data_IF_618720647409
#
_entry.id   IF_618720647409
#
_cell.length_a   1.000
_cell.length_b   1.000
_cell.length_c   1.000
_cell.angle_alpha   90.00
_cell.angle_beta   90.00
_cell.angle_gamma   90.00
#
_symmetry.space_group_name_H-M   'P 1'
#
loop_
_entity.id
_entity.type
_entity.pdbx_description
1 polymer ?
#
# COMPACT_ATOMS: atom_id res chain seq x y z
N UNK A 1 -6.85 -1.87 3.62
CA UNK A 1 -7.74 -1.31 4.75
C UNK A 1 -7.11 -2.38 6.33
N UNK A 2 -7.37 -3.34 6.30
CA UNK A 2 -6.84 -4.69 7.18
C UNK A 2 -5.78 -4.25 8.24
N UNK A 3 -4.89 -3.99 7.37
CA UNK A 3 -3.20 -3.91 8.47
C UNK A 3 -3.60 -2.64 9.14
N UNK A 4 -4.72 -1.10 8.35
CA UNK A 4 -4.76 -0.02 9.27
C UNK A 4 -6.07 -0.53 10.32
N UNK A 5 -6.93 -1.15 10.25
CA UNK A 5 -7.30 -1.47 11.20
C UNK A 5 -6.61 -1.98 12.11
N UNK A 6 -5.87 -2.70 11.90
CA UNK A 6 -5.30 -3.51 12.85
C UNK A 6 -4.26 -2.51 13.29
N UNK A 7 -3.42 -1.91 12.80
CA UNK A 7 -1.56 -1.21 13.79
C UNK A 7 -2.43 0.60 13.53
N UNK A 8 -3.67 0.96 12.84
CA UNK A 8 -3.71 2.46 12.39
C UNK A 8 -3.43 2.83 11.68
N UNK A 9 -3.38 4.20 11.02
CA UNK A 9 -2.88 4.83 9.95
C UNK A 9 -1.23 4.61 10.06
N UNK A 10 -0.75 5.15 8.57
CA UNK A 10 0.89 4.76 8.24
C UNK A 10 1.35 6.14 8.74
N UNK A 11 2.86 5.98 9.52
CA UNK A 11 3.61 7.10 10.11
C UNK A 11 4.46 8.09 8.93
N UNK A 12 4.67 6.94 8.17
CA UNK A 12 5.61 7.34 7.07
C UNK A 12 5.27 7.00 5.08
N UNK A 13 5.62 7.51 4.51
CA UNK A 13 5.39 7.67 3.51
C UNK A 13 6.72 7.62 2.88
N UNK A 14 7.59 6.68 2.03
CA UNK A 14 8.58 6.09 1.39
C UNK A 14 8.21 5.71 -0.16
N UNK A 15 8.91 6.72 -1.01
CA UNK A 15 9.08 6.76 -2.55
C UNK A 15 10.43 6.68 -2.95
N UNK A 16 10.59 5.67 -4.13
CA UNK A 16 12.29 4.63 -3.75
C UNK A 16 11.77 5.17 -5.87
N UNK A 17 12.84 5.81 -6.55
CA UNK A 17 13.11 6.10 -7.91
C UNK A 17 13.56 5.44 -8.59
N UNK A 18 14.04 4.39 -9.26
CA UNK A 18 15.51 3.42 -9.93
C UNK A 18 15.79 4.41 -10.51
N UNK A 19 17.55 4.59 -10.28
CA UNK A 19 18.24 5.27 -10.97
C UNK A 19 18.78 4.41 -12.27
N UNK A 20 18.96 4.78 -13.27
CA UNK A 20 19.43 4.36 -14.67
C UNK A 20 20.78 4.41 -14.31
N UNK A 21 21.97 5.31 -13.30
CA UNK A 21 23.35 5.05 -13.45
C UNK A 21 23.67 4.53 -12.21
N UNK A 22 23.04 3.88 -11.84
CA UNK A 22 23.32 2.95 -10.53
C UNK A 22 24.97 1.72 -11.36
N UNK A 23 25.97 2.07 -10.70
CA UNK A 23 27.15 1.24 -10.81
C UNK A 23 26.58 -0.51 -11.64
N UNK A 24 25.66 -0.94 -10.68
CA UNK A 24 25.48 -2.47 -11.28
C UNK A 24 24.50 -2.41 -12.45
N UNK A 25 24.08 -1.39 -12.78
CA UNK A 25 23.37 -1.35 -14.38
C UNK A 25 24.27 -1.20 -15.41
N UNK A 26 25.27 0.24 -14.97
CA UNK A 26 26.01 0.65 -15.76
C UNK A 26 26.86 -0.41 -16.23
N UNK A 27 27.84 -1.25 -15.35
CA UNK A 27 28.59 -2.17 -15.64
C UNK A 27 28.12 -3.32 -16.25
N UNK A 28 26.79 -3.85 -16.64
CA UNK A 28 26.50 -4.82 -17.34
C UNK A 28 25.66 -4.05 -18.47
N UNK A 29 25.43 -3.05 -18.78
CA UNK A 29 25.06 -2.30 -20.21
C UNK A 29 26.55 -2.52 -21.47
N UNK A 30 26.28 -3.12 -22.07
CA UNK A 30 27.13 -3.47 -23.56
C UNK A 30 27.12 -1.39 -23.99
N UNK A 31 28.65 -1.38 -24.77
CA UNK A 31 28.81 -0.06 -25.07
C UNK A 31 27.80 0.20 -26.14
N UNK A 32 27.34 1.26 -26.16
CA UNK A 32 26.31 1.89 -27.16
C UNK A 32 24.93 1.65 -26.79
N UNK A 33 24.46 0.71 -25.41
CA UNK A 33 23.30 0.87 -25.03
C UNK A 33 23.19 1.35 -23.76
N UNK A 34 21.89 1.87 -23.32
CA UNK A 34 21.47 2.77 -22.23
C UNK A 34 20.30 1.59 -21.53
N UNK A 35 20.30 1.76 -20.03
CA UNK A 35 18.91 1.51 -19.07
C UNK A 35 17.80 0.99 -19.86
N UNK A 36 17.34 1.55 -21.08
CA UNK A 36 16.21 1.49 -21.79
C UNK A 36 16.22 0.70 -22.31
N UNK A 37 17.63 0.33 -22.88
CA UNK A 37 17.87 -0.86 -24.12
C UNK A 37 17.77 -1.79 -23.23
N UNK A 38 18.01 -2.10 -22.01
CA UNK A 38 18.08 -3.23 -21.25
C UNK A 38 17.21 -3.21 -20.04
N UNK A 39 15.80 -3.71 -20.55
CA UNK A 39 15.26 -3.56 -19.26
C UNK A 39 14.85 -4.62 -18.27
N UNK A 40 15.43 -5.69 -18.74
CA UNK A 40 15.47 -6.95 -17.80
C UNK A 40 16.78 -6.40 -16.65
N UNK A 41 18.16 -5.89 -17.33
CA UNK A 41 19.15 -5.62 -16.08
C UNK A 41 18.32 -4.90 -15.04
N UNK A 42 17.57 -3.75 -15.78
CA UNK A 42 17.29 -2.83 -14.88
C UNK A 42 16.05 -3.38 -14.14
N UNK A 43 15.17 -4.43 -14.51
CA UNK A 43 14.22 -5.12 -13.36
C UNK A 43 15.06 -6.02 -12.09
N UNK A 44 16.00 -6.67 -12.64
CA UNK A 44 16.91 -7.13 -11.60
C UNK A 44 17.35 -6.32 -10.56
N UNK A 45 18.16 -5.51 -11.14
CA UNK A 45 18.51 -4.54 -10.23
C UNK A 45 17.87 -3.39 -9.36
N UNK A 46 16.53 -3.05 -9.91
CA UNK A 46 15.54 -2.30 -9.02
C UNK A 46 14.97 -3.83 -7.66
N UNK A 47 14.82 -5.16 -8.23
CA UNK A 47 14.31 -6.19 -7.29
C UNK A 47 15.60 -5.95 -6.22
N UNK A 48 16.68 -6.13 -6.57
CA UNK A 48 17.60 -6.56 -5.63
C UNK A 48 17.46 -5.31 -4.51
N UNK A 49 17.59 -4.01 -5.04
CA UNK A 49 17.62 -2.51 -4.45
C UNK A 49 16.17 -2.57 -3.73
N UNK A 50 15.37 -2.52 -4.10
CA UNK A 50 14.11 -2.58 -3.15
C UNK A 50 14.31 -3.37 -2.04
N UNK A 51 14.22 -4.93 -2.36
CA UNK A 51 14.58 -6.26 -1.34
C UNK A 51 15.29 -5.55 -0.09
N UNK A 52 16.42 -4.77 -0.56
CA UNK A 52 17.47 -4.26 0.39
C UNK A 52 16.88 -3.28 0.78
N UNK A 53 16.00 -2.23 0.61
CA UNK A 53 15.48 -1.44 1.31
C UNK A 53 14.59 -1.35 1.92
N UNK A 54 13.60 -2.14 1.74
CA UNK A 54 12.16 -3.36 2.58
C UNK A 54 12.71 -3.94 3.90
N UNK A 55 14.10 -4.10 3.36
CA UNK A 55 14.93 -5.25 4.78
C UNK A 55 15.07 -3.80 5.97
N UNK A 56 16.15 -2.86 5.17
CA UNK A 56 16.33 -2.08 5.85
C UNK A 56 15.62 -1.55 6.98
N UNK A 57 14.42 -1.15 6.18
CA UNK A 57 12.97 -0.33 6.53
C UNK A 57 12.65 -1.23 7.90
N UNK A 58 12.64 -2.51 8.06
CA UNK A 58 12.42 -3.55 8.47
C UNK A 58 13.27 -3.98 10.19
N UNK A 59 14.74 -3.30 9.55
CA UNK A 59 15.51 -3.21 10.58
C UNK A 59 15.86 -2.45 11.64
N UNK A 60 14.85 -1.17 11.00
CA UNK A 60 14.55 -0.17 11.75
C UNK A 60 14.88 1.32 11.66
N UNK A 61 15.72 1.55 10.12
CA UNK A 61 15.96 2.53 9.78
C UNK A 61 14.95 3.95 9.99
N UNK A 62 13.69 3.87 10.04
CA UNK A 62 12.54 4.64 10.54
C UNK A 62 12.51 4.31 12.33
N UNK A 63 12.99 3.90 12.83
CA UNK A 63 12.28 3.13 14.32
C UNK A 63 11.78 1.58 13.50
N UNK A 64 10.98 1.13 15.06
CA UNK A 64 10.60 -0.56 14.77
C UNK A 64 9.63 -0.73 13.61
N UNK A 65 9.38 -1.55 12.70
CA UNK A 65 7.62 -1.13 11.91
C UNK A 65 7.21 -2.31 12.46
N UNK A 66 5.60 -1.59 12.56
CA UNK A 66 4.93 -2.85 12.76
C UNK A 66 4.69 -3.19 11.83
N UNK A 67 4.01 -2.35 10.29
CA UNK A 67 3.48 -3.07 9.27
C UNK A 67 4.16 -1.88 8.26
N UNK A 68 4.79 -2.71 6.68
CA UNK A 68 4.56 -2.47 6.28
C UNK A 68 3.78 -2.51 4.25
N UNK A 69 3.81 -1.49 3.63
CA UNK A 69 2.64 -1.94 2.69
C UNK A 69 3.59 -1.53 0.98
N UNK A 70 4.15 -2.19 0.36
CA UNK A 70 4.40 -1.37 -1.17
C UNK A 70 3.43 -1.72 -2.37
N UNK A 71 3.99 -0.90 -3.19
CA UNK A 71 3.12 -1.32 -4.54
C UNK A 71 4.95 -0.50 -5.79
N UNK A 72 5.43 -1.24 -6.47
CA UNK A 72 5.96 -1.03 -7.76
C UNK A 72 4.77 -0.44 -8.83
N UNK A 73 5.04 1.08 -8.92
CA UNK A 73 4.10 1.46 -10.28
C UNK A 73 5.89 1.71 -11.23
N UNK A 74 5.10 1.35 -12.79
CA UNK A 74 6.20 1.91 -13.51
C UNK A 74 5.22 2.79 -14.18
N UNK A 75 6.17 3.99 -14.05
CA UNK A 75 5.53 5.12 -15.14
C UNK A 75 5.85 5.06 -16.56
N UNK A 76 5.38 5.36 -17.28
CA UNK A 76 5.18 5.86 -19.12
C UNK A 76 7.06 5.79 -19.71
N UNK A 77 7.81 6.15 -18.50
CA UNK A 77 9.65 6.30 -18.77
C UNK A 77 10.00 5.29 -19.07
N UNK A 78 9.27 4.11 -18.18
CA UNK A 78 10.02 2.89 -18.11
C UNK A 78 10.82 2.44 -17.26
N UNK A 79 11.37 3.42 -16.23
CA UNK A 79 11.73 2.91 -14.90
C UNK A 79 10.77 2.82 -13.82
N UNK A 80 11.40 1.80 -12.81
CA UNK A 80 10.13 1.01 -11.82
C UNK A 80 10.40 2.61 -10.54
N UNK A 81 9.11 2.60 -9.96
CA UNK A 81 9.11 3.23 -8.95
C UNK A 81 8.44 2.93 -7.65
N UNK A 82 8.96 2.79 -6.49
CA UNK A 82 7.96 2.27 -5.24
C UNK A 82 7.39 3.05 -4.24
N UNK A 83 6.33 2.78 -3.89
CA UNK A 83 5.47 3.54 -3.05
C UNK A 83 5.46 2.69 -2.14
N UNK A 84 5.71 3.39 -0.79
CA UNK A 84 6.04 2.15 0.47
C UNK A 84 5.45 2.72 1.62
N UNK A 85 4.00 2.26 2.41
CA UNK A 85 3.50 2.52 3.70
C UNK A 85 4.17 1.87 4.95
N UNK A 86 4.54 2.66 5.96
CA UNK A 86 4.96 2.19 7.21
C UNK A 86 4.39 2.57 8.37
N UNK A 87 3.92 1.77 9.26
CA UNK A 87 3.78 1.47 10.30
C UNK A 87 4.52 1.28 11.75
N UNK A 88 4.82 2.17 12.35
CA UNK A 88 5.47 1.76 13.26
C UNK A 88 5.07 1.84 14.30
N UNK A 89 5.64 1.14 15.47
CA UNK A 89 5.72 1.42 16.59
C UNK A 89 5.59 2.33 17.52
N UNK A 90 4.17 1.77 18.14
CA UNK A 90 3.69 3.06 19.30
C UNK A 90 5.48 3.92 19.67
N UNK A 91 6.09 3.44 20.31
CA UNK A 91 7.06 4.28 21.18
C UNK A 91 8.32 5.21 20.20
N UNK A 92 7.99 4.45 19.07
CA UNK A 92 8.71 4.72 17.61
C UNK A 92 8.19 6.18 16.67
N UNK A 93 6.81 6.13 17.29
CA UNK A 93 6.32 7.50 16.07
C UNK A 93 7.07 8.48 16.51
N UNK A 94 6.58 8.95 15.14
CA UNK A 94 7.61 10.76 14.96
C UNK A 94 6.39 11.38 15.71
N UNK A 95 6.47 12.01 17.34
CA UNK A 95 4.99 12.91 17.95
C UNK A 95 6.34 13.89 18.12
N UNK A 96 7.53 14.03 18.36
CA UNK A 96 7.89 15.02 18.37
C UNK A 96 9.00 15.81 17.11
N UNK A 97 9.17 17.02 17.57
CA UNK A 97 10.64 17.75 16.26
C UNK A 97 11.38 16.93 16.35
N UNK A 98 12.00 16.86 17.52
CA UNK A 98 13.30 15.61 17.62
C UNK A 98 13.41 14.45 17.16
N UNK A 99 12.51 13.69 16.76
CA UNK A 99 12.09 12.14 16.44
C UNK A 99 11.88 12.36 14.78
N UNK A 100 11.58 13.56 14.42
CA UNK A 100 11.19 14.13 12.95
C UNK A 100 12.13 14.40 12.24
N UNK A 101 13.03 15.19 13.18
CA UNK A 101 14.57 16.04 12.42
C UNK A 101 15.38 14.64 12.36
N UNK A 102 15.25 13.28 12.88
CA UNK A 102 16.17 12.75 12.80
C UNK A 102 16.06 11.23 11.76
N UNK A 103 14.79 11.45 11.12
CA UNK A 103 14.48 10.16 10.35
C UNK A 103 14.18 11.49 8.96
N UNK A 104 14.28 12.85 8.99
CA UNK A 104 13.83 13.39 7.53
C UNK A 104 14.89 14.51 7.76
N UNK A 105 15.18 14.98 6.42
CA UNK A 105 16.00 16.04 6.93
C UNK A 105 15.42 16.59 4.73
N UNK A 106 15.40 17.92 4.93
CA UNK A 106 14.86 18.97 4.07
C UNK A 106 16.41 20.24 3.84
N UNK A 107 17.18 19.87 3.85
CA UNK A 107 18.87 20.76 4.08
C UNK A 107 19.76 19.83 3.54
N UNK A 108 20.29 20.95 2.92
CA UNK A 108 21.08 20.38 1.72
C UNK A 108 22.69 19.73 2.64
N UNK A 109 23.38 18.88 2.83
CA UNK A 109 24.07 18.47 3.98
C UNK A 109 25.43 19.48 4.01
N UNK A 110 26.33 18.73 4.69
CA UNK A 110 27.55 19.63 4.78
C UNK A 110 28.55 18.72 3.67
N UNK A 111 28.89 19.67 3.09
CA UNK A 111 30.04 18.67 1.73
C UNK A 111 31.37 18.00 2.79
N UNK A 112 31.81 19.52 3.56
CA UNK A 112 33.00 18.93 4.25
C UNK A 112 33.06 17.07 5.31
N UNK A 113 31.73 17.49 5.57
CA UNK A 113 31.64 16.13 6.53
C UNK A 113 30.82 14.83 5.89
N UNK A 114 30.33 15.14 4.76
CA UNK A 114 29.63 14.29 4.21
C UNK A 114 29.11 14.22 2.71
N UNK A 115 30.45 14.58 1.95
CA UNK A 115 30.68 14.35 0.15
C UNK A 115 29.42 13.48 -0.52
N UNK A 116 29.40 12.18 0.02
CA UNK A 116 28.61 11.05 -0.60
C UNK A 116 27.48 12.03 -0.64
N UNK A 117 26.75 12.16 0.43
CA UNK A 117 25.85 12.47 0.90
C UNK A 117 25.09 13.67 0.37
N UNK A 118 25.81 14.63 0.02
CA UNK A 118 25.96 15.70 -0.60
C UNK A 118 25.58 15.79 -1.92
N UNK A 119 26.32 14.73 -2.62
CA UNK A 119 26.49 14.64 -4.13
C UNK A 119 25.28 13.81 -4.53
N UNK A 120 24.98 12.78 -3.44
CA UNK A 120 23.44 11.99 -3.98
C UNK A 120 22.46 13.30 -3.50
N UNK A 121 22.30 14.09 -2.90
CA UNK A 121 21.08 14.94 -2.93
C UNK A 121 20.81 15.94 -3.33
N UNK A 122 22.49 16.53 -4.11
CA UNK A 122 22.57 17.59 -5.10
C UNK A 122 21.98 17.01 -6.60
N UNK A 123 22.19 15.78 -6.95
CA UNK A 123 22.09 14.94 -7.64
C UNK A 123 20.94 14.45 -7.79
N UNK A 124 19.72 14.14 -7.02
CA UNK A 124 18.26 13.56 -7.13
C UNK A 124 17.73 13.84 -6.18
N UNK A 125 17.86 14.54 -4.98
CA UNK A 125 16.65 15.15 -4.48
C UNK A 125 16.50 16.70 -4.11
N UNK A 126 17.03 17.37 -5.43
CA UNK A 126 16.76 18.80 -5.59
C UNK A 126 15.25 19.18 -6.52
N UNK A 127 14.30 19.32 -5.73
CA UNK A 127 13.10 20.00 -6.90
C UNK A 127 13.17 20.88 -7.53
N UNK A 128 13.74 21.06 -8.24
CA UNK A 128 13.94 22.21 -9.07
C UNK A 128 14.90 21.92 -10.80
N UNK A 129 14.98 23.70 -11.22
CA UNK A 129 13.94 24.77 -11.29
C UNK A 129 12.45 24.54 -11.53
N UNK A 130 11.60 25.09 -11.19
CA UNK A 130 10.64 25.62 -11.36
C UNK A 130 9.79 26.81 -11.23
N UNK A 131 8.75 27.17 -11.61
CA UNK A 131 8.04 28.19 -10.83
C UNK A 131 8.35 29.58 -12.18
N UNK A 132 8.81 30.55 -11.68
CA UNK A 132 8.95 31.70 -12.57
C UNK A 132 10.39 31.57 -13.44
N UNK A 133 11.14 30.84 -12.82
CA UNK A 133 12.68 30.85 -13.52
C UNK A 133 12.42 29.19 -14.25
N UNK A 134 11.00 28.79 -14.13
CA UNK A 134 11.60 27.78 -15.20
C UNK A 134 9.73 27.09 -15.52
N UNK A 135 8.49 28.17 -16.24
CA UNK A 135 7.64 27.89 -15.83
C UNK A 135 7.08 26.94 -16.86
N UNK A 136 7.84 26.26 -17.86
CA UNK A 136 6.85 25.01 -18.71
C UNK A 136 7.66 23.49 -17.73
N UNK A 137 8.04 23.97 -16.51
CA UNK A 137 8.48 22.56 -15.93
C UNK A 137 7.26 21.95 -15.93
N UNK A 138 7.56 20.11 -16.27
CA UNK A 138 6.78 18.97 -15.88
C UNK A 138 5.69 19.27 -14.40
N UNK A 139 6.18 19.70 -13.15
CA UNK A 139 5.78 20.19 -12.22
C UNK A 139 4.44 21.61 -12.04
N UNK A 140 4.89 22.16 -13.25
CA UNK A 140 3.95 23.27 -12.96
C UNK A 140 2.47 23.27 -13.77
N UNK A 141 1.59 23.58 -13.11
CA UNK A 141 -0.05 23.62 -13.78
C UNK A 141 -0.75 24.84 -12.99
N UNK A 142 -0.99 25.85 -13.90
CA UNK A 142 -1.43 27.23 -13.27
C UNK A 142 -1.15 28.45 -13.36
N UNK A 143 0.43 28.32 -13.65
CA UNK A 143 1.55 29.37 -12.96
C UNK A 143 1.95 28.91 -11.72
N UNK A 144 1.76 27.62 -11.14
CA UNK A 144 1.79 27.40 -10.11
C UNK A 144 2.84 25.81 -9.66
N UNK A 145 3.82 25.69 -9.21
CA UNK A 145 4.30 23.78 -8.76
C UNK A 145 3.48 23.36 -8.22
N UNK A 146 2.84 22.17 -8.58
CA UNK A 146 1.77 20.82 -7.95
C UNK A 146 2.39 20.65 -6.59
N UNK A 147 3.60 20.40 -6.70
CA UNK A 147 4.65 19.98 -5.28
C UNK A 147 4.52 21.58 -4.33
N UNK A 148 4.20 22.63 -4.72
CA UNK A 148 4.12 23.75 -3.74
C UNK A 148 5.45 24.24 -3.10
N UNK A 149 6.76 23.88 -4.88
CA UNK A 149 8.10 24.54 -4.24
C UNK A 149 8.27 25.80 -4.91
N UNK A 150 9.15 27.39 -4.27
CA UNK A 150 10.24 26.69 -3.65
C UNK A 150 9.36 26.56 -2.08
N UNK A 151 9.64 25.90 -1.43
CA UNK A 151 8.96 25.43 0.12
C UNK A 151 9.47 26.83 1.25
N UNK A 152 8.61 27.15 2.71
CA UNK A 152 9.49 27.83 3.32
C UNK A 152 10.62 27.69 3.78
N UNK A 153 11.56 28.61 3.93
CA UNK A 153 12.48 28.08 5.01
C UNK A 153 11.65 28.88 6.40
N UNK A 154 12.12 27.67 7.60
CA UNK A 154 12.00 27.22 8.60
C UNK A 154 13.37 27.03 9.52
N UNK A 155 13.72 27.49 10.83
CA UNK A 155 14.46 27.44 11.98
C UNK A 155 14.09 25.91 12.59
N UNK A 156 12.77 25.63 12.30
CA UNK A 156 12.08 24.47 13.04
C UNK A 156 11.06 24.04 12.52
N UNK A 157 11.07 22.60 12.70
CA UNK A 157 9.67 21.73 12.33
C UNK A 157 8.74 22.39 12.80
N UNK A 158 7.67 22.06 11.94
CA UNK A 158 6.37 22.82 12.90
C UNK A 158 5.31 21.37 12.68
N UNK A 159 4.65 21.11 13.39
CA UNK A 159 3.72 20.11 12.78
C UNK A 159 2.06 20.57 12.68
N UNK A 160 2.06 19.85 11.32
CA UNK A 160 0.57 20.21 10.72
C UNK A 160 -0.44 19.49 10.94
N UNK A 161 -1.58 20.67 11.53
CA UNK A 161 -3.07 19.56 11.39
C UNK A 161 -3.83 19.52 10.60
N UNK A 162 -3.73 19.57 9.24
CA UNK A 162 -3.87 18.78 7.71
C UNK A 162 -3.37 17.82 7.23
N UNK A 163 -2.59 17.37 8.09
CA UNK A 163 -1.80 16.36 6.73
C UNK A 163 -0.24 16.03 7.22
N UNK A 164 1.17 17.06 6.50
CA UNK A 164 2.11 16.59 6.75
C UNK A 164 2.92 17.88 7.52
N UNK A 165 4.24 17.36 8.21
CA UNK A 165 4.78 18.26 8.86
C UNK A 165 5.19 19.16 8.31
N UNK A 166 5.74 20.28 8.18
CA UNK A 166 6.36 21.18 7.91
C UNK A 166 7.47 21.19 8.22
N UNK A 167 8.76 20.66 7.87
CA UNK A 167 10.16 20.49 8.41
C UNK A 167 11.16 21.42 8.07
N UNK A 168 11.79 21.62 9.01
CA UNK A 168 13.00 22.72 8.89
C UNK A 168 13.52 22.68 8.29
N UNK A 169 13.70 23.95 7.75
CA UNK A 169 14.74 24.35 6.43
C UNK A 169 15.59 25.67 6.63
N UNK A 170 16.34 25.21 7.17
CA UNK A 170 17.90 26.40 7.47
C UNK A 170 17.83 27.50 6.76
N UNK A 171 18.04 28.70 6.59
CA UNK A 171 18.79 29.66 5.78
C UNK A 171 20.53 28.96 6.27
N UNK A 172 21.48 29.04 4.73
CA UNK A 172 22.79 28.96 5.17
C UNK A 172 23.31 30.34 4.41
N UNK A 173 24.54 30.16 4.75
CA UNK A 173 25.58 31.01 4.57
C UNK A 173 25.34 31.98 3.07
N UNK A 174 25.45 32.90 2.77
CA UNK A 174 25.72 33.46 1.48
C UNK A 174 26.47 33.05 0.55
N UNK A 175 26.26 33.00 -0.83
CA UNK A 175 27.05 32.24 -1.59
C UNK A 175 26.01 31.63 -3.23
N UNK A 176 26.57 31.05 -4.00
CA UNK A 176 26.02 30.73 -4.76
C UNK A 176 26.33 28.62 -4.90
N UNK A 177 25.91 27.77 -5.20
CA UNK A 177 25.91 26.57 -5.38
C UNK A 177 25.31 26.21 -6.91
N UNK A 178 26.41 25.65 -7.62
CA UNK A 178 26.04 24.75 -8.69
C UNK A 178 25.53 23.58 -8.58
N UNK A 179 24.09 23.22 -9.14
CA UNK A 179 23.55 22.41 -8.75
C UNK A 179 23.06 21.50 -10.68
N UNK A 180 23.80 20.17 -11.08
CA UNK A 180 23.40 19.90 -12.40
C UNK A 180 23.45 21.18 -13.62
N UNK A 181 24.53 21.39 -13.55
CA UNK A 181 24.76 23.10 -14.56
C UNK A 181 23.72 24.25 -13.94
N UNK A 182 23.25 24.12 -12.91
CA UNK A 182 21.98 25.38 -12.97
C UNK A 182 22.72 26.08 -11.81
N UNK A 183 22.61 27.48 -11.35
CA UNK A 183 23.06 28.43 -10.35
C UNK A 183 22.00 28.61 -9.09
N UNK A 184 21.91 27.96 -8.21
CA UNK A 184 20.95 28.25 -7.01
C UNK A 184 21.77 29.22 -5.85
N UNK A 185 21.00 30.56 -5.39
CA UNK A 185 21.40 30.68 -4.08
C UNK A 185 21.19 30.18 -3.10
N UNK A 186 22.79 29.76 -2.35
CA UNK A 186 23.24 29.12 -1.50
C UNK A 186 22.71 29.21 0.23
N UNK A 187 22.30 30.93 0.12
CA UNK A 187 21.11 31.18 1.47
C UNK A 187 19.72 30.50 1.34
N UNK A 188 19.03 30.03 0.04
CA UNK A 188 18.03 29.68 0.28
C UNK A 188 17.26 28.27 -0.88
N UNK A 189 18.66 27.41 -0.88
CA UNK A 189 18.81 26.25 -1.40
C UNK A 189 17.88 25.36 -0.98
N UNK A 190 18.00 25.27 0.54
CA UNK A 190 17.40 24.43 1.61
C UNK A 190 15.05 24.81 0.96
N UNK A 191 15.12 25.39 0.62
CA UNK A 191 13.94 25.32 -0.05
C UNK A 191 13.66 24.50 -1.23
N UNK A 192 14.19 24.09 -2.17
CA UNK A 192 14.67 22.99 -2.92
C UNK A 192 14.88 22.03 -2.68
N UNK A 193 14.73 21.42 -1.96
CA UNK A 193 15.48 20.12 -1.07
C UNK A 193 14.07 19.19 -0.77
N UNK A 194 14.32 18.45 -1.68
CA UNK A 194 12.99 17.08 -1.44
C UNK A 194 13.06 16.31 -0.23
N UNK A 195 12.29 16.26 0.45
CA UNK A 195 12.48 15.62 2.02
C UNK A 195 13.04 13.96 1.93
N UNK A 196 14.24 13.85 2.27
CA UNK A 196 14.57 12.63 2.50
C UNK A 196 15.53 12.15 3.81
N UNK A 197 15.78 10.71 3.83
CA UNK A 197 16.84 10.27 4.86
C UNK A 197 17.81 9.91 4.70
N UNK A 198 18.84 10.52 5.63
CA UNK A 198 20.12 10.75 4.83
C UNK A 198 20.95 9.23 4.81
N UNK A 199 20.91 8.49 5.57
CA UNK A 199 20.63 6.75 5.90
C UNK A 199 20.61 6.19 4.09
N UNK A 200 19.41 6.56 4.17
CA UNK A 200 18.34 5.51 2.51
C UNK A 200 18.75 6.48 1.79
N UNK A 201 19.31 7.94 1.32
CA UNK A 201 19.64 8.18 0.07
C UNK A 201 21.19 8.01 -0.04
N UNK A 202 21.98 7.97 0.65
CA UNK A 202 23.32 7.90 0.51
C UNK A 202 23.59 6.29 0.39
N UNK A 203 22.94 5.56 0.83
CA UNK A 203 23.01 3.75 0.83
C UNK A 203 22.65 3.50 -0.83
N UNK A 204 21.40 4.22 -1.34
CA UNK A 204 20.98 3.77 -2.55
C UNK A 204 20.95 4.68 -3.79
N UNK A 205 21.81 6.20 -3.43
CA UNK A 205 22.44 7.11 -4.49
C UNK A 205 20.95 6.99 -5.73
N UNK A 206 20.24 7.01 -5.07
CA UNK A 206 18.58 7.95 -5.49
C UNK A 206 17.79 8.32 -5.22
N UNK A 207 16.81 8.78 -6.08
CA UNK A 207 15.62 9.73 -5.62
C UNK A 207 15.01 8.88 -4.63
N UNK A 208 15.05 9.11 -3.07
CA UNK A 208 14.17 8.35 -2.30
C UNK A 208 13.38 9.92 -1.21
N UNK A 209 12.27 9.58 -1.99
CA UNK A 209 11.17 10.78 -0.94
C UNK A 209 11.02 10.23 0.56
N UNK A 210 11.07 10.88 1.35
CA UNK A 210 10.33 10.15 2.84
C UNK A 210 9.67 11.38 3.46
N UNK A 211 7.65 10.92 3.46
CA UNK A 211 6.75 11.96 3.95
C UNK A 211 6.50 11.68 5.18
N UNK A 212 6.38 11.92 6.33
CA UNK A 212 5.74 11.66 7.55
C UNK A 212 4.31 11.96 7.58
N UNK A 213 3.44 11.27 8.29
CA UNK A 213 1.58 11.29 7.71
C UNK A 213 1.29 11.40 9.24
N UNK A 214 1.00 12.82 9.62
CA UNK A 214 0.14 12.90 10.56
C UNK A 214 -1.37 12.89 10.86
N UNK A 215 -2.09 12.79 9.69
CA UNK A 215 -3.24 13.32 9.51
C UNK A 215 -4.30 12.01 8.85
N UNK A 216 -5.39 11.48 8.97
CA UNK A 216 -6.21 10.83 8.04
C UNK A 216 -6.22 10.99 6.92
N UNK A 217 -6.55 12.09 6.52
CA UNK A 217 -6.99 12.66 5.13
C UNK A 217 -5.51 11.95 4.11
N UNK A 218 -4.26 12.04 4.44
CA UNK A 218 -3.39 11.73 3.90
C UNK A 218 -3.21 10.43 4.10
N UNK A 219 -3.59 9.55 4.43
CA UNK A 219 -4.24 7.99 4.23
C UNK A 219 -4.82 7.60 2.95
N UNK A 220 -5.57 8.34 3.06
CA UNK A 220 -6.46 8.11 1.59
C UNK A 220 -6.10 8.76 0.57
N UNK A 221 -5.10 9.54 0.65
CA UNK A 221 -3.95 10.10 -0.31
C UNK A 221 -2.90 9.19 -0.86
N UNK A 222 -2.30 8.49 0.40
CA UNK A 222 -1.67 7.45 -0.06
C UNK A 222 -1.71 6.44 -0.49
N UNK A 223 -3.15 5.89 0.15
CA UNK A 223 -3.82 4.53 -0.45
C UNK A 223 -4.07 4.86 -1.86
N UNK A 224 -4.25 5.62 -2.53
CA UNK A 224 -4.31 5.67 -4.12
C UNK A 224 -3.32 5.82 -4.66
N UNK A 225 -2.00 5.77 -4.09
CA UNK A 225 -1.11 5.77 -4.98
C UNK A 225 -0.86 4.36 -4.81
N UNK A 226 -0.75 3.30 -3.78
CA UNK A 226 -0.55 2.38 -3.60
C UNK A 226 -1.36 1.03 -4.29
N UNK A 227 -2.62 1.62 -4.43
CA UNK A 227 -3.52 0.67 -5.18
C UNK A 227 -4.36 1.62 -6.19
N UNK A 228 -3.21 2.33 -6.71
CA UNK A 228 -3.45 2.75 -8.02
C UNK A 228 -3.20 1.47 -9.30
N UNK A 229 -4.05 1.14 -10.08
CA UNK A 229 -3.81 0.26 -10.96
C UNK A 229 -3.48 0.60 -11.77
N UNK A 230 -3.10 -0.04 -12.60
CA UNK A 230 -1.63 0.15 -14.30
C UNK A 230 -2.57 1.44 -15.27
N UNK A 231 -1.96 1.93 -15.77
CA UNK A 231 -1.97 3.04 -16.87
C UNK A 231 -3.06 2.24 -18.02
N UNK A 232 -3.82 2.69 -18.44
CA UNK A 232 -4.65 2.60 -19.41
C UNK A 232 -4.72 3.18 -20.68
N UNK A 233 -4.63 2.82 -21.88
CA UNK A 233 -4.58 3.04 -23.02
C UNK A 233 -5.69 2.89 -23.60
N UNK A 234 -6.98 3.96 -24.02
CA UNK A 234 -8.01 3.88 -24.81
C UNK A 234 -7.96 3.97 -26.23
N UNK A 235 -7.69 2.99 -27.26
CA UNK A 235 -7.22 2.69 -28.56
C UNK A 235 -8.68 3.05 -29.50
N UNK A 236 -8.60 3.88 -30.56
CA UNK A 236 -9.50 4.02 -31.43
C UNK A 236 -9.39 2.88 -32.32
N UNK A 237 -9.82 2.36 -32.79
CA UNK A 237 -9.94 1.36 -34.30
C UNK A 237 -11.08 1.60 -35.19
N UNK A 238 -10.10 2.84 -36.00
CA UNK A 238 -11.08 3.49 -37.68
C UNK A 238 -11.25 2.73 -38.50
N UNK A 239 -10.37 1.10 -38.58
CA UNK A 239 -10.52 0.35 -40.22
C UNK A 239 -9.96 -0.76 -39.72
N UNK A 240 -10.59 -1.50 -40.07
CA UNK A 240 -9.81 -3.18 -40.15
C UNK A 240 -9.71 -3.69 -41.86
N UNK A 241 -8.59 -4.28 -42.26
CA UNK A 241 -8.34 -4.73 -43.54
C UNK A 241 -8.69 -6.26 -43.44
N UNK A 242 -9.44 -6.30 -44.30
CA UNK A 242 -10.26 -7.74 -44.75
C UNK A 242 -9.43 -8.57 -45.28
N UNK A 243 -9.83 -9.62 -45.74
CA UNK A 243 -8.84 -10.68 -46.30
C UNK A 243 -8.66 -10.44 -48.34
N UNK A 244 -9.23 -9.61 -48.02
CA UNK A 244 -8.63 -8.80 -49.57
C UNK A 244 -8.20 -7.69 -49.85
N UNK A 245 -7.30 -7.20 -49.04
CA UNK A 245 -7.20 -5.53 -48.88
C UNK A 245 -7.67 -4.16 -49.12
N UNK A 246 -9.62 -4.90 -49.22
CA UNK A 246 -10.12 -3.87 -48.97
C UNK A 246 -10.51 -3.18 -47.36
N UNK A 247 -10.63 -1.92 -47.12
CA UNK A 247 -10.37 -1.29 -46.08
C UNK A 247 -11.82 -1.36 -45.95
N UNK A 248 -12.57 -1.77 -44.98
CA UNK A 248 -13.82 -1.49 -44.19
C UNK A 248 -14.40 -1.01 -42.87
N UNK A 249 -15.07 0.00 -43.10
CA UNK A 249 -15.24 0.84 -41.98
C UNK A 249 -16.61 0.46 -41.13
N UNK A 250 -15.60 -0.26 -39.93
CA UNK A 250 -16.62 -1.07 -39.01
C UNK A 250 -17.94 0.26 -38.37
N UNK A 251 -19.41 -0.12 -38.36
CA UNK A 251 -19.75 0.91 -38.07
C UNK A 251 -20.11 0.44 -36.23
N UNK A 252 -19.62 -0.19 -35.43
CA UNK A 252 -19.53 -1.20 -34.22
C UNK A 252 -19.12 0.03 -32.93
N UNK A 253 -20.13 0.23 -32.53
CA UNK A 253 -19.72 2.23 -31.32
C UNK A 253 -18.58 1.17 -30.09
N UNK A 254 -18.79 -0.06 -29.90
CA UNK A 254 -18.14 -0.58 -28.57
C UNK A 254 -16.68 -1.39 -29.27
N UNK A 255 -16.88 -1.35 -30.71
CA UNK A 255 -15.58 -2.27 -30.97
C UNK A 255 -14.52 -1.04 -31.30
N UNK A 256 -15.05 -0.08 -31.84
CA UNK A 256 -14.03 0.91 -31.97
C UNK A 256 -13.11 1.95 -30.51
N UNK A 257 -13.32 0.97 -28.82
CA UNK A 257 -12.69 1.44 -28.11
C UNK A 257 -12.04 0.37 -27.73
N UNK A 258 -10.82 -0.12 -27.81
CA UNK A 258 -10.13 -1.14 -27.01
C UNK A 258 -9.72 -0.44 -25.98
N UNK A 259 -10.04 -0.38 -24.32
CA UNK A 259 -9.38 -0.45 -23.63
C UNK A 259 -8.26 -1.32 -23.27
N UNK A 260 -7.08 -0.83 -23.39
CA UNK A 260 -5.55 -1.72 -23.10
C UNK A 260 -5.25 -0.92 -22.22
N UNK A 261 -4.60 -2.41 -21.38
CA UNK A 261 -3.57 -2.24 -20.29
C UNK A 261 -1.97 -1.66 -21.00
N UNK A 262 -1.46 -0.58 -20.57
CA UNK A 262 0.07 -0.54 -20.57
C UNK A 262 0.65 -1.08 -19.95
N UNK A 263 1.81 -1.65 -20.42
CA UNK A 263 2.87 -2.52 -19.85
C UNK A 263 4.28 -1.76 -20.11
N UNK A 264 4.81 -1.47 -19.16
CA UNK A 264 6.30 -1.11 -19.85
C UNK A 264 7.35 -2.21 -20.08
N UNK A 265 8.37 -2.09 -20.94
CA UNK A 265 9.55 -3.15 -21.26
C UNK A 265 9.83 -3.88 -19.50
N UNK A 266 10.47 -2.87 -18.30
CA UNK A 266 10.71 -3.38 -17.37
C UNK A 266 9.38 -3.84 -16.26
N UNK A 267 8.64 -3.83 -16.66
CA UNK A 267 6.97 -4.32 -16.11
C UNK A 267 7.15 -5.66 -16.51
N UNK A 268 6.92 -5.73 -17.90
CA UNK A 268 7.04 -6.95 -18.49
C UNK A 268 8.23 -7.93 -18.41
N UNK A 269 10.03 -7.12 -18.20
CA UNK A 269 10.47 -8.30 -17.57
C UNK A 269 10.06 -8.85 -16.25
N UNK A 270 10.26 -7.97 -15.76
CA UNK A 270 9.40 -7.92 -13.67
C UNK A 270 8.22 -9.85 -13.74
N UNK A 271 7.69 -9.32 -14.90
CA UNK A 271 6.35 -10.03 -15.02
C UNK A 271 7.14 -12.03 -14.90
N UNK A 272 7.94 -12.04 -16.71
CA UNK A 272 8.64 -13.08 -16.85
C UNK A 272 9.47 -13.59 -16.04
N UNK A 273 10.09 -12.44 -15.21
CA UNK A 273 10.77 -12.92 -14.03
C UNK A 273 10.01 -13.53 -12.59
N UNK A 274 8.84 -13.20 -12.98
CA UNK A 274 8.30 -13.44 -11.17
C UNK A 274 8.50 -12.76 -10.29
N UNK A 275 9.03 -11.41 -10.38
CA UNK A 275 9.35 -10.70 -9.42
C UNK A 275 8.01 -10.21 -8.79
N UNK A 276 8.06 -10.12 -7.68
CA UNK A 276 7.00 -9.06 -6.84
C UNK A 276 6.47 -7.89 -7.27
N UNK A 277 5.43 -7.27 -7.51
CA UNK A 277 5.12 -5.81 -7.89
C UNK A 277 4.51 -4.98 -6.75
N UNK A 278 4.27 -5.77 -5.97
CA UNK A 278 3.77 -5.34 -4.61
C UNK A 278 3.77 -6.44 -3.19
N UNK A 279 3.90 -5.96 -2.17
CA UNK A 279 4.11 -6.90 -0.86
C UNK A 279 3.20 -5.68 0.25
N UNK A 280 3.67 -6.86 1.23
CA UNK A 280 3.29 -6.51 2.29
C UNK A 280 3.77 -7.43 3.39
N UNK A 281 4.07 -7.05 4.74
CA UNK A 281 4.10 -8.00 6.12
C UNK A 281 3.44 -8.74 6.32
N UNK A 282 2.27 -8.07 6.61
CA UNK A 282 1.28 -9.56 6.98
C UNK A 282 0.05 -10.19 5.80
N UNK A 283 0.06 -11.38 6.02
CA UNK A 283 -1.09 -12.62 4.99
C UNK A 283 -2.20 -11.85 5.55
N UNK A 284 -3.09 -11.98 4.57
CA UNK A 284 -4.45 -11.49 4.67
C UNK A 284 -5.46 -12.39 4.13
N UNK A 285 -6.06 -13.00 5.23
CA UNK A 285 -6.94 -14.64 5.27
C UNK A 285 -8.61 -13.35 4.87
N UNK A 286 -9.62 -13.87 3.51
CA UNK A 286 -10.18 -13.35 3.68
C UNK A 286 -11.61 -14.46 4.42
N UNK A 287 -12.01 -13.71 5.11
CA UNK A 287 -13.26 -14.54 5.54
C UNK A 287 -14.64 -14.37 5.09
N UNK A 288 -15.03 -15.88 4.76
CA UNK A 288 -16.81 -15.76 4.26
C UNK A 288 -17.24 -15.23 5.34
N UNK A 289 -18.65 -14.72 5.04
CA UNK A 289 -20.06 -14.01 5.57
C UNK A 289 -20.79 -14.94 4.87
N UNK A 290 -22.06 -15.66 5.56
CA UNK A 290 -23.55 -16.19 4.98
C UNK A 290 -24.03 -16.27 5.91
N UNK A 291 -25.19 -16.73 6.13
CA UNK A 291 -26.68 -17.25 6.92
C UNK A 291 -25.98 -18.81 6.93
N UNK A 292 -26.72 -18.91 8.13
CA UNK A 292 -27.47 -20.52 8.28
C UNK A 292 -27.58 -21.29 6.76
N UNK A 293 -27.31 -22.18 5.90
CA UNK A 293 -27.28 -22.48 4.79
C UNK A 293 -27.85 -21.88 3.85
N UNK A 294 -26.97 -20.35 3.37
CA UNK A 294 -27.06 -19.35 2.48
C UNK A 294 -25.27 -19.38 2.07
N UNK A 295 -24.39 -20.09 1.96
CA UNK A 295 -23.19 -20.92 1.67
C UNK A 295 -23.50 -20.51 0.18
N UNK A 296 -22.05 -19.91 -0.77
CA UNK A 296 -22.02 -20.09 -2.07
C UNK A 296 -21.15 -21.52 -2.03
N UNK A 297 -21.97 -21.99 -3.36
CA UNK A 297 -21.59 -23.03 -3.60
C UNK A 297 -21.02 -22.70 -5.11
N UNK A 298 -20.07 -23.55 -5.79
CA UNK A 298 -19.90 -23.42 -7.13
C UNK A 298 -19.98 -24.81 -7.66
N UNK A 299 -20.89 -24.98 -9.01
CA UNK A 299 -20.99 -26.17 -9.18
C UNK A 299 -21.17 -26.00 -10.93
N UNK A 300 -20.78 -26.88 -11.91
CA UNK A 300 -20.67 -27.18 -13.29
C UNK A 300 -22.44 -27.75 -13.41
N UNK A 301 -22.77 -27.80 -14.59
CA UNK A 301 -24.44 -27.91 -14.84
C UNK A 301 -24.53 -29.33 -15.10
N UNK A 302 -22.99 -30.21 -15.56
CA UNK A 302 -22.76 -31.62 -15.54
C UNK A 302 -22.70 -32.06 -13.89
N UNK A 303 -23.10 -31.13 -12.50
CA UNK A 303 -22.85 -31.97 -11.23
C UNK A 303 -24.00 -32.59 -10.69
N UNK A 304 -23.70 -33.47 -9.97
CA UNK A 304 -24.92 -33.82 -9.48
C UNK A 304 -25.47 -32.94 -7.98
N UNK A 305 -26.74 -32.20 -8.44
CA UNK A 305 -27.59 -31.77 -7.24
C UNK A 305 -27.16 -32.21 -5.87
N UNK A 306 -27.48 -33.56 -5.44
CA UNK A 306 -26.96 -33.55 -4.14
C UNK A 306 -25.49 -33.94 -3.51
N UNK A 307 -24.55 -34.15 -4.12
CA UNK A 307 -23.32 -33.90 -4.12
C UNK A 307 -23.12 -32.15 -3.78
N UNK A 308 -23.46 -31.62 -4.69
CA UNK A 308 -23.22 -30.09 -4.84
C UNK A 308 -23.75 -29.30 -3.18
N UNK A 309 -24.68 -29.99 -2.52
CA UNK A 309 -25.55 -28.89 -1.39
C UNK A 309 -24.46 -29.64 -0.43
N UNK A 310 -23.93 -30.52 -0.55
CA UNK A 310 -22.78 -31.04 0.30
C UNK A 310 -21.50 -30.76 0.32
N UNK A 311 -21.11 -29.66 -0.71
CA UNK A 311 -19.88 -28.98 -1.04
C UNK A 311 -19.42 -28.12 -0.14
N UNK A 312 -20.70 -27.02 0.38
CA UNK A 312 -20.53 -25.95 1.39
C UNK A 312 -21.03 -26.62 2.74
N UNK A 313 -21.16 -27.36 3.14
CA UNK A 313 -21.03 -27.71 4.39
C UNK A 313 -19.97 -27.57 5.76
N UNK A 314 -18.95 -27.06 5.14
CA UNK A 314 -17.52 -26.89 5.41
C UNK A 314 -17.10 -25.43 5.22
N UNK A 315 -17.14 -24.07 5.98
CA UNK A 315 -17.03 -23.06 5.45
C UNK A 315 -15.98 -22.59 6.26
N UNK A 316 -14.99 -21.57 6.58
CA UNK A 316 -14.26 -20.77 7.36
C UNK A 316 -15.03 -20.12 8.53
N UNK A 317 -16.80 -20.20 8.29
CA UNK A 317 -17.53 -19.56 8.82
C UNK A 317 -17.95 -20.38 10.24
N UNK A 318 -18.50 -21.66 9.49
CA UNK A 318 -18.61 -22.85 10.20
C UNK A 318 -18.10 -24.02 11.21
N UNK A 319 -16.71 -23.30 10.55
CA UNK A 319 -15.35 -24.19 10.92
C UNK A 319 -15.30 -23.52 12.63
N UNK A 320 -15.41 -22.26 12.24
CA UNK A 320 -14.92 -21.05 13.45
C UNK A 320 -16.31 -21.17 14.41
N UNK A 321 -17.04 -22.01 14.29
CA UNK A 321 -17.91 -22.08 15.17
C UNK A 321 -18.05 -23.30 16.12
N UNK A 322 -17.53 -24.08 15.31
CA UNK A 322 -16.98 -25.65 16.00
C UNK A 322 -15.86 -25.73 16.54
N UNK A 323 -14.93 -24.65 15.95
CA UNK A 323 -13.82 -24.29 16.48
C UNK A 323 -13.83 -23.54 18.14
N UNK A 324 -15.04 -22.84 17.94
CA UNK A 324 -15.05 -22.39 19.66
C UNK A 324 -16.08 -22.95 20.49
N UNK A 325 -16.82 -23.90 19.54
CA UNK A 325 -17.21 -24.94 20.85
C UNK A 325 -16.48 -26.44 21.22
N UNK A 326 -15.26 -26.45 20.31
CA UNK A 326 -14.28 -27.56 20.90
C UNK A 326 -14.10 -27.26 22.29
N UNK A 327 -14.11 -28.48 22.90
CA UNK A 327 -13.21 -28.55 24.41
C UNK A 327 -11.70 -29.06 24.30
N UNK A 328 -11.22 -29.43 22.98
CA UNK A 328 -9.74 -29.19 23.00
C UNK A 328 -8.87 -28.34 23.41
N UNK A 329 -7.81 -28.46 24.46
CA UNK A 329 -7.22 -27.83 24.93
C UNK A 329 -6.63 -26.22 24.08
N UNK A 330 -5.72 -27.00 22.95
CA UNK A 330 -5.22 -26.17 21.98
C UNK A 330 -5.99 -25.16 21.48
N UNK A 331 -7.29 -25.26 21.26
CA UNK A 331 -8.71 -25.12 20.73
C UNK A 331 -9.57 -23.68 21.23
N UNK A 332 -9.26 -23.94 23.35
CA UNK A 332 -10.01 -23.21 23.84
C UNK A 332 -9.37 -21.11 23.74
N UNK A 333 -8.48 -21.09 23.52
CA UNK A 333 -8.08 -19.92 22.57
C UNK A 333 -8.89 -19.36 22.10
N UNK A 334 -9.76 -20.14 21.03
CA UNK A 334 -10.90 -19.41 19.79
C UNK A 334 -12.01 -19.27 20.73
N UNK A 335 -12.47 -20.00 21.69
CA UNK A 335 -13.15 -19.04 22.69
C UNK A 335 -13.53 -17.98 22.97
N UNK A 336 -12.10 -17.02 23.67
CA UNK A 336 -11.87 -15.60 23.84
C UNK A 336 -11.66 -14.78 22.26
N UNK A 337 -11.58 -15.21 21.01
CA UNK A 337 -11.50 -14.70 20.02
C UNK A 337 -12.64 -13.53 18.84
N UNK A 338 -12.08 -12.95 18.39
CA UNK A 338 -12.99 -12.52 17.30
C UNK A 338 -13.16 -13.35 16.15
N UNK A 339 -14.05 -13.56 14.84
CA UNK A 339 -14.12 -14.18 13.89
C UNK A 339 -12.33 -13.20 13.15
N UNK A 340 -12.62 -12.49 13.04
CA UNK A 340 -11.49 -10.89 12.10
C UNK A 340 -9.86 -11.82 12.97
N UNK A 341 -9.79 -11.95 14.34
CA UNK A 341 -8.52 -12.80 14.65
C UNK A 341 -8.05 -14.03 14.71
N UNK A 342 -9.21 -14.72 14.43
CA UNK A 342 -8.65 -16.11 13.96
C UNK A 342 -7.68 -16.28 13.44
N UNK A 343 -7.37 -16.25 12.15
CA UNK A 343 -5.90 -15.38 11.58
C UNK A 343 -5.10 -15.52 12.05
N UNK A 344 -4.88 -14.43 12.89
CA UNK A 344 -3.74 -14.42 13.74
C UNK A 344 -3.65 -16.01 14.83
N UNK A 345 -4.43 -16.52 15.46
CA UNK A 345 -4.00 -17.86 15.76
C UNK A 345 -4.20 -19.22 15.40
N UNK A 346 -4.53 -19.11 14.13
CA UNK A 346 -4.65 -20.44 12.99
C UNK A 346 -4.88 -20.14 12.20
N UNK A 347 -4.51 -21.10 11.39
CA UNK A 347 -4.37 -21.42 9.77
C UNK A 347 -5.56 -22.01 8.97
N UNK A 348 -5.81 -21.38 7.99
CA UNK A 348 -7.24 -22.60 7.21
C UNK A 348 -6.23 -23.55 6.31
N UNK A 349 -6.57 -24.89 6.38
CA UNK A 349 -6.17 -25.73 5.85
C UNK A 349 -7.09 -26.21 4.98
N UNK A 350 -6.70 -25.20 3.51
CA UNK A 350 -7.88 -25.42 2.09
C UNK A 350 -8.43 -27.26 2.16
N UNK A 351 -7.24 -27.92 2.03
CA UNK A 351 -7.33 -29.18 1.88
C UNK A 351 -8.32 -30.24 2.57
N UNK A 352 -8.05 -30.20 3.89
CA UNK A 352 -8.85 -30.80 5.14
C UNK A 352 -10.13 -29.68 5.49
N UNK A 353 -10.19 -28.90 5.11
CA UNK A 353 -11.11 -27.58 5.37
C UNK A 353 -11.32 -27.34 7.29
N UNK A 354 -10.79 -27.39 7.35
CA UNK A 354 -10.71 -26.63 9.23
C UNK A 354 -9.53 -25.78 8.78
N UNK A 355 -9.73 -25.44 10.55
CA UNK A 355 -8.52 -24.37 11.56
C UNK A 355 -7.67 -25.20 12.04
N UNK A 356 -6.78 -25.03 11.76
CA UNK A 356 -5.17 -25.70 12.56
C UNK A 356 -4.47 -24.77 13.29
N UNK A 357 -4.35 -24.88 14.67
CA UNK A 357 -3.53 -23.50 15.15
C UNK A 357 -1.88 -23.70 14.48
N UNK A 358 -1.34 -22.64 14.66
CA UNK A 358 -0.29 -22.09 14.58
C UNK A 358 0.79 -22.05 15.69
N UNK A 359 1.68 -23.58 15.33
CA UNK A 359 2.42 -23.41 16.80
C UNK A 359 3.84 -22.14 16.27
N UNK A 360 4.30 -21.06 15.26
CA UNK A 360 4.50 -20.23 15.74
C UNK A 360 4.53 -18.85 14.85
N UNK A 361 4.31 -17.91 15.60
CA UNK A 361 4.31 -16.90 15.24
C UNK A 361 4.10 -16.28 13.69
N UNK A 362 3.07 -16.07 13.13
CA UNK A 362 2.96 -15.46 11.97
C UNK A 362 2.17 -14.14 11.38
N UNK A 363 2.69 -13.01 10.82
CA UNK A 363 1.55 -12.13 10.93
C UNK A 363 0.31 -12.55 9.85
N UNK A 364 -0.35 -12.34 10.63
CA UNK A 364 -2.00 -13.07 9.64
C UNK A 364 -2.93 -12.21 10.55
N UNK A 365 -3.90 -11.75 9.78
CA UNK A 365 -5.32 -10.94 9.75
C UNK A 365 -5.84 -11.29 8.91
N UNK A 366 -7.48 -11.39 9.53
CA UNK A 366 -8.45 -11.67 9.00
C UNK A 366 -9.05 -10.55 8.39
N UNK A 367 -9.79 -10.64 7.00
CA UNK A 367 -10.31 -9.36 6.55
C UNK A 367 -11.98 -10.51 6.12
N UNK A 368 -12.92 -9.63 7.00
CA UNK A 368 -14.44 -10.16 6.78
C UNK A 368 -14.81 -9.23 5.55
N UNK A 369 -15.27 -10.31 4.36
CA UNK A 369 -15.99 -9.81 3.21
C UNK A 369 -16.85 -8.59 3.75
N UNK A 370 -17.08 -7.45 2.28
CA UNK A 370 -17.87 -6.32 2.62
C UNK A 370 -19.31 -6.82 2.82
N UNK A 371 -20.28 -6.58 3.22
CA UNK A 371 -21.32 -6.91 3.22
C UNK A 371 -22.36 -5.50 3.40
N UNK A 372 -23.34 -5.32 2.28
CA UNK A 372 -23.91 -3.86 2.27
C UNK A 372 -24.96 -4.07 3.06
N UNK A 373 -25.20 -2.83 3.57
CA UNK A 373 -26.20 -2.28 4.87
C UNK A 373 -27.96 -3.07 4.22
N UNK A 374 -27.65 -2.92 2.94
CA UNK A 374 -28.99 -3.61 2.17
C UNK A 374 -29.35 -4.87 2.45
N UNK A 375 -28.25 -5.80 2.52
CA UNK A 375 -28.15 -7.27 2.33
C UNK A 375 -28.32 -7.05 4.59
N UNK A 376 -29.75 -6.81 4.79
CA UNK A 376 -29.51 -6.33 6.35
C UNK A 376 -29.24 -7.35 7.74
N UNK A 377 -29.74 -9.04 7.12
CA UNK A 377 -29.34 -9.99 8.21
C UNK A 377 -28.19 -10.53 8.07
N UNK A 378 -27.02 -10.27 6.93
CA UNK A 378 -26.08 -10.47 7.05
C UNK A 378 -24.91 -9.31 7.33
N UNK A 379 -25.42 -8.46 7.08
CA UNK A 379 -24.97 -7.19 7.62
C UNK A 379 -25.02 -6.99 8.91
N UNK A 380 -25.92 -7.54 9.64
CA UNK A 380 -25.87 -7.35 11.42
C UNK A 380 -25.48 -8.74 11.53
N UNK A 381 -25.20 -9.39 11.07
CA UNK A 381 -24.67 -10.73 11.73
C UNK A 381 -22.75 -10.27 11.32
N UNK A 382 -22.50 -9.63 10.61
CA UNK A 382 -20.98 -9.37 10.43
C UNK A 382 -20.82 -8.18 11.79
N UNK A 383 -21.28 -7.49 11.88
CA UNK A 383 -21.44 -6.63 13.10
C UNK A 383 -21.41 -7.18 14.19
N UNK A 384 -22.26 -8.24 14.66
CA UNK A 384 -22.09 -9.59 15.42
C UNK A 384 -20.75 -9.79 15.60
N UNK A 385 -20.68 -10.92 14.20
CA UNK A 385 -18.79 -11.68 14.15
C UNK A 385 -17.74 -10.58 14.83
N UNK A 386 -17.62 -9.21 14.74
CA UNK A 386 -16.92 -7.64 15.00
C UNK A 386 -16.61 -7.55 16.55
N UNK A 387 -18.12 -8.21 17.29
CA UNK A 387 -17.81 -8.21 18.63
C UNK A 387 -18.17 -8.92 19.71
N UNK A 388 -18.27 -10.19 19.06
CA UNK A 388 -19.13 -11.20 20.00
C UNK A 388 -17.38 -11.98 19.73
N UNK A 389 -16.90 -12.68 21.08
CA UNK A 389 -15.79 -13.30 20.95
C UNK A 389 -16.56 -15.27 20.90
N UNK A 390 -16.30 -15.89 20.60
CA UNK A 390 -16.61 -17.39 20.81
C UNK A 390 -17.61 -17.84 20.49
N UNK A 391 -18.06 -17.71 19.45
CA UNK A 391 -19.84 -17.88 19.09
C UNK A 391 -19.69 -19.00 18.86
N UNK A 392 -20.78 -20.27 19.34
CA UNK A 392 -20.18 -22.01 18.60
C UNK A 392 -21.45 -22.45 17.90
N UNK A 393 -22.01 -21.41 16.80
CA UNK A 393 -23.19 -21.79 16.38
C UNK A 393 -23.72 -20.24 15.63
N UNK A 394 -24.63 -20.56 14.67
CA UNK A 394 -25.31 -19.32 14.44
C UNK A 394 -26.58 -18.86 14.57
N UNK A 395 -27.06 -19.87 16.00
CA UNK A 395 -28.19 -19.59 16.60
C UNK A 395 -27.55 -18.80 18.19
N UNK A 396 -26.38 -19.23 18.46
CA UNK A 396 -25.52 -18.97 19.57
C UNK A 396 -24.96 -17.47 19.56
N UNK A 397 -24.84 -16.93 18.24
CA UNK A 397 -24.27 -15.92 17.86
C UNK A 397 -25.23 -15.02 17.82
N UNK A 398 -26.70 -15.13 17.58
CA UNK A 398 -28.12 -14.31 17.95
C UNK A 398 -28.45 -14.46 19.08
N UNK A 399 -27.70 -15.34 20.25
CA UNK A 399 -28.39 -15.44 21.79
C UNK A 399 -27.36 -14.32 22.43
N UNK A 400 -28.34 -13.37 23.17
CA UNK A 400 -27.88 -12.38 24.09
C UNK A 400 -28.67 -12.14 25.43
N UNK A 401 -28.00 -12.23 26.29
CA UNK A 401 -28.33 -11.98 27.91
C UNK A 401 -28.94 -13.78 27.76
N UNK A 402 -28.60 -14.81 27.74
CA UNK A 402 -29.19 -16.33 27.33
C UNK A 402 -30.98 -16.05 26.68
N UNK A 403 -30.92 -15.05 26.22
CA UNK A 403 -32.30 -14.87 25.16
C UNK A 403 -32.19 -14.99 23.74
N UNK A 404 -32.27 -15.76 22.56
CA UNK A 404 -32.01 -16.22 21.30
C UNK A 404 -32.82 -15.64 20.33
N UNK A 405 -32.71 -14.59 19.68
CA UNK A 405 -33.35 -13.57 18.98
C UNK A 405 -33.33 -13.67 17.57
N UNK A 406 -35.16 -13.73 17.05
CA UNK A 406 -35.41 -14.20 15.53
C UNK A 406 -34.40 -13.77 14.47
N UNK A 407 -33.91 -12.57 14.51
CA UNK A 407 -32.90 -11.45 13.60
C UNK A 407 -31.67 -11.31 14.54
N UNK A 408 -30.70 -11.36 12.96
CA UNK A 408 -29.10 -10.56 13.48
C UNK A 408 -29.68 -9.37 14.22
N UNK A 409 -30.42 -8.39 13.65
CA UNK A 409 -30.56 -7.05 13.86
C UNK A 409 -31.17 -6.96 15.25
N UNK A 410 -31.96 -7.52 15.50
CA UNK A 410 -32.30 -7.09 16.85
C UNK A 410 -31.16 -7.71 18.13
N UNK A 411 -30.43 -8.87 17.79
CA UNK A 411 -29.55 -9.31 18.80
C UNK A 411 -28.61 -8.48 18.74
N UNK A 412 -27.68 -7.89 17.45
CA UNK A 412 -27.02 -6.93 17.22
C UNK A 412 -27.02 -5.46 18.26
N UNK A 413 -28.55 -5.04 17.85
CA UNK A 413 -29.05 -3.68 18.86
C UNK A 413 -28.86 -4.02 20.39
N UNK A 414 -28.96 -5.42 21.01
CA UNK A 414 -29.32 -5.47 22.14
C UNK A 414 -28.04 -5.89 22.94
N UNK A 415 -27.24 -7.15 21.96
CA UNK A 415 -25.69 -7.25 22.36
C UNK A 415 -24.55 -5.84 22.39
N UNK A 416 -24.89 -4.87 22.07
CA UNK A 416 -24.19 -3.21 21.71
C UNK A 416 -25.56 -2.28 22.16
N UNK A 417 -25.41 -1.36 22.35
CA UNK A 417 -26.00 -0.08 22.73
C UNK A 417 -24.96 0.86 21.63
N UNK A 418 -24.53 0.18 20.67
CA UNK A 418 -23.69 0.72 19.41
C UNK A 418 -23.97 1.23 18.45
N UNK A 419 -25.34 0.73 17.74
CA UNK A 419 -26.15 1.49 17.06
C UNK A 419 -26.51 3.01 17.43
N UNK A 420 -26.13 3.68 18.46
CA UNK A 420 -26.11 5.40 19.04
C UNK A 420 -25.46 6.12 18.50
N UNK A 421 -23.81 5.52 17.78
CA UNK A 421 -23.06 6.28 17.64
C UNK A 421 -22.27 6.46 16.10
N UNK A 422 -23.49 5.69 15.01
CA UNK A 422 -22.62 5.62 13.75
C UNK A 422 -24.34 5.99 12.71
N UNK A 423 -25.32 6.61 13.44
CA UNK A 423 -26.26 7.36 12.46
C UNK A 423 -25.87 8.90 12.72
N UNK A 424 -25.61 9.37 14.08
CA UNK A 424 -25.13 10.87 13.78
C UNK A 424 -23.55 11.24 13.62
N UNK A 425 -23.39 11.30 12.96
CA UNK A 425 -21.23 12.00 12.27
C UNK A 425 -21.48 11.78 10.69
#
# INVERSE_FOLDING_TARGET
MTIVREYGKPDAFVTMTCSPTWEEIMEKIPDGQTAQDRPDIVARVWQLKLGTELKDLDEGVLGRVHARIYVAEFQKRGLPHAHILVILAEGDKPRTRQIIDKMVSDELPDKEKNSQLYETVTTCMIHGPCGAAYPNAVCMKDGTCTKGFPKPLLEVTKGNVAGYPVYRRRRRAAGVVLINGKEYDNKTINQWVVPYNPYLSQKYICHINVELCTAIPAVKYLYKYVYKGSDKAVITVEAVRGEGNQTQIEPNEILRFLNARYISPVEACMRLLDNSVQGKTHAITQLTIHLENEQMVTFRSSDDPAVVVTRGKHTMLTRFFELCASEAPENQVAKSALYQDIPKLFRWDTKAKRWVRRKRYQAALGRMIHVSPRDSQRFYMRVLLCHRKGPTSFENLRTVDSVTYDSYREASLLAGGILRMTMNG
#
